data_IF_669426747072
#
_entry.id   IF_669426747072
#
_cell.length_a   1.000
_cell.length_b   1.000
_cell.length_c   1.000
_cell.angle_alpha   90.00
_cell.angle_beta   90.00
_cell.angle_gamma   90.00
#
_symmetry.space_group_name_H-M   'P 1'
#
loop_
_entity.id
_entity.type
_entity.pdbx_description
1 polymer ?
#
# COMPACT_ATOMS: atom_id res chain seq x y z
N UNK A 1 20.90 21.51 11.62
CA UNK A 1 22.88 22.17 11.71
C UNK A 1 23.14 20.38 12.67
N UNK A 2 24.03 19.78 11.70
CA UNK A 2 24.53 18.98 12.41
C UNK A 2 26.00 18.91 12.98
N UNK A 3 26.68 18.49 13.90
CA UNK A 3 27.54 18.75 14.94
C UNK A 3 28.25 17.61 14.94
N UNK A 4 29.45 17.24 14.02
CA UNK A 4 29.90 16.14 14.60
C UNK A 4 30.99 16.62 15.72
N UNK A 5 31.21 16.14 16.91
CA UNK A 5 31.99 15.74 17.76
C UNK A 5 32.87 14.35 17.81
N UNK A 6 34.41 14.88 17.93
CA UNK A 6 35.56 13.29 18.65
C UNK A 6 34.41 12.70 19.64
N UNK A 7 34.25 11.48 19.27
CA UNK A 7 33.74 10.23 20.47
C UNK A 7 34.15 10.52 21.82
N UNK A 8 35.59 10.74 22.10
CA UNK A 8 35.89 10.69 23.27
C UNK A 8 36.24 12.09 23.88
N UNK A 9 35.49 13.40 23.56
CA UNK A 9 35.71 14.31 23.72
C UNK A 9 34.36 15.12 25.02
N UNK A 10 33.36 14.88 24.47
CA UNK A 10 32.26 15.64 24.83
C UNK A 10 31.20 14.75 25.24
N UNK A 11 30.42 14.11 26.35
CA UNK A 11 29.40 13.31 26.24
C UNK A 11 28.26 13.99 25.77
N UNK A 12 27.62 13.57 24.96
CA UNK A 12 26.20 13.73 24.57
C UNK A 12 25.47 15.03 25.12
N UNK A 13 25.31 14.31 26.08
CA UNK A 13 24.64 14.81 27.29
C UNK A 13 24.73 16.23 27.24
N UNK A 14 26.26 16.52 27.26
CA UNK A 14 26.29 18.23 27.67
C UNK A 14 26.29 18.92 26.10
N UNK A 15 26.41 18.26 25.39
CA UNK A 15 26.16 18.65 23.54
C UNK A 15 24.02 19.10 23.74
N UNK A 16 23.49 18.12 24.23
CA UNK A 16 22.00 18.34 24.52
C UNK A 16 21.53 19.51 25.43
N UNK A 17 22.13 19.72 26.74
CA UNK A 17 22.22 20.77 27.58
C UNK A 17 22.35 21.69 27.09
N UNK A 18 23.35 22.09 26.17
CA UNK A 18 23.64 23.32 25.65
C UNK A 18 23.18 23.72 24.50
N UNK A 19 22.43 22.64 23.59
CA UNK A 19 21.41 23.36 22.50
C UNK A 19 20.24 23.71 23.52
N UNK A 20 20.24 23.02 24.14
CA UNK A 20 18.62 23.13 25.53
C UNK A 20 18.36 24.32 26.30
N UNK A 21 20.20 25.09 26.47
CA UNK A 21 20.17 26.31 26.97
C UNK A 21 20.10 27.69 25.86
N UNK A 22 20.45 26.97 24.19
CA UNK A 22 19.78 28.15 23.54
C UNK A 22 18.26 28.19 23.01
N UNK A 23 17.73 27.24 23.97
CA UNK A 23 16.07 27.32 23.58
C UNK A 23 15.82 26.28 22.63
N UNK A 24 16.90 25.32 21.89
CA UNK A 24 16.82 24.31 20.90
C UNK A 24 16.09 22.95 21.12
N UNK A 25 16.13 22.40 20.02
CA UNK A 25 15.61 21.01 20.63
C UNK A 25 16.91 20.11 19.57
N UNK A 26 17.39 19.07 19.92
CA UNK A 26 18.55 18.66 19.81
C UNK A 26 18.59 16.43 20.07
N UNK A 27 17.96 15.88 18.58
CA UNK A 27 17.87 14.03 19.26
C UNK A 27 19.49 13.74 18.81
N UNK A 28 20.01 12.74 19.24
CA UNK A 28 21.01 11.77 18.68
C UNK A 28 20.92 11.65 17.24
N UNK A 29 21.94 11.87 16.64
CA UNK A 29 22.00 11.38 15.54
C UNK A 29 22.28 9.84 15.38
N UNK A 30 21.24 8.85 15.54
CA UNK A 30 21.39 7.74 15.38
C UNK A 30 21.64 7.41 13.43
N UNK A 31 22.44 7.11 13.27
CA UNK A 31 22.62 6.00 11.93
C UNK A 31 21.42 4.97 11.98
N UNK A 32 20.50 5.54 10.58
CA UNK A 32 18.79 4.59 10.38
C UNK A 32 18.78 3.32 10.25
N UNK A 33 19.24 2.51 11.56
CA UNK A 33 18.72 1.29 11.29
C UNK A 33 17.07 1.05 10.81
N UNK A 34 16.33 2.56 10.81
CA UNK A 34 15.15 2.33 9.82
C UNK A 34 15.35 2.26 8.65
N UNK A 35 16.57 2.09 7.83
CA UNK A 35 16.89 1.52 6.81
C UNK A 35 15.56 -0.06 6.59
N UNK A 36 16.46 -1.22 7.40
CA UNK A 36 15.47 -2.23 7.64
C UNK A 36 14.30 -2.42 7.72
N UNK A 37 13.52 -1.77 8.70
CA UNK A 37 12.27 -1.39 8.63
C UNK A 37 11.66 -0.70 7.62
N UNK A 38 11.68 0.40 7.27
CA UNK A 38 10.95 1.00 6.11
C UNK A 38 11.16 0.22 4.52
N UNK A 39 12.68 -0.55 4.11
CA UNK A 39 12.44 -1.59 3.44
C UNK A 39 11.22 -2.86 3.48
N UNK A 40 11.20 -3.28 4.40
CA UNK A 40 10.57 -4.44 5.05
C UNK A 40 9.27 -4.06 4.30
N UNK A 41 8.60 -2.96 4.72
CA UNK A 41 7.61 -1.75 5.02
C UNK A 41 7.64 -1.84 3.07
N UNK A 42 8.13 -1.20 2.68
CA UNK A 42 7.84 -1.73 1.35
C UNK A 42 8.41 -2.47 0.51
N UNK A 43 8.81 -3.65 0.47
CA UNK A 43 8.63 -4.86 0.32
C UNK A 43 7.28 -5.78 0.60
N UNK A 44 6.75 -5.45 1.81
CA UNK A 44 5.71 -6.03 2.20
C UNK A 44 4.50 -5.43 1.30
N UNK A 45 4.63 -4.02 0.53
CA UNK A 45 3.23 -3.45 0.18
C UNK A 45 3.87 -4.01 -1.16
N UNK A 46 5.03 -4.04 -1.89
CA UNK A 46 5.14 -4.61 -3.49
C UNK A 46 3.94 -5.89 -3.51
N UNK A 47 4.71 -7.10 -2.44
CA UNK A 47 4.30 -8.26 -2.33
C UNK A 47 2.97 -8.56 -1.87
N UNK A 48 2.05 -7.49 -1.34
CA UNK A 48 0.63 -7.37 -1.62
C UNK A 48 -0.04 -7.20 -3.00
N UNK A 49 0.24 -6.21 -3.01
CA UNK A 49 0.13 -6.00 -4.70
C UNK A 49 0.12 -6.63 -5.40
N UNK A 50 1.17 -7.69 -5.81
CA UNK A 50 1.38 -9.07 -6.97
C UNK A 50 0.46 -9.69 -6.25
N UNK A 51 0.71 -10.31 -5.03
CA UNK A 51 -0.52 -11.17 -4.46
C UNK A 51 -1.95 -10.89 -4.94
N UNK A 52 -2.23 -9.55 -5.17
CA UNK A 52 -3.19 -9.29 -5.48
C UNK A 52 -3.90 -9.56 -6.48
N UNK A 53 -2.59 -8.70 -7.72
CA UNK A 53 -2.53 -8.61 -9.30
C UNK A 53 -2.67 -10.87 -9.31
N UNK A 54 -2.03 -11.56 -8.83
CA UNK A 54 -1.92 -12.83 -8.99
C UNK A 54 -3.52 -13.36 -9.14
N UNK A 55 -3.79 -12.90 -7.95
CA UNK A 55 -5.52 -12.83 -6.97
C UNK A 55 -6.79 -12.99 -8.31
N UNK A 56 -5.91 -11.72 -8.56
CA UNK A 56 -7.20 -11.19 -10.32
C UNK A 56 -7.54 -11.86 -10.82
N UNK A 57 -6.53 -12.08 -11.72
CA UNK A 57 -5.45 -12.64 -12.84
C UNK A 57 -6.27 -14.12 -12.61
N UNK A 58 -5.46 -14.73 -11.60
CA UNK A 58 -5.67 -16.50 -11.61
C UNK A 58 -7.65 -16.29 -11.63
N UNK A 59 -8.24 -15.50 -10.51
CA UNK A 59 -9.62 -15.69 -9.88
C UNK A 59 -10.65 -15.32 -11.86
N UNK A 60 -10.14 -14.88 -12.42
CA UNK A 60 -10.72 -14.74 -13.77
C UNK A 60 -10.21 -15.59 -15.05
N UNK A 61 -9.18 -16.27 -14.87
CA UNK A 61 -8.53 -16.95 -15.53
C UNK A 61 -9.40 -18.46 -15.51
N UNK A 62 -9.77 -18.78 -14.04
CA UNK A 62 -10.56 -19.60 -13.83
C UNK A 62 -11.98 -19.52 -13.85
N UNK A 63 -12.47 -18.63 -13.43
CA UNK A 63 -13.87 -17.56 -13.73
C UNK A 63 -14.29 -18.31 -15.65
N UNK A 64 -13.59 -17.94 -16.39
CA UNK A 64 -13.24 -18.33 -17.33
C UNK A 64 -13.58 -19.54 -18.09
N UNK A 65 -12.39 -20.18 -17.36
CA UNK A 65 -12.12 -21.94 -17.86
C UNK A 65 -13.53 -22.49 -17.41
N UNK A 66 -14.26 -21.94 -15.84
CA UNK A 66 -15.64 -22.78 -15.86
C UNK A 66 -16.30 -22.66 -16.45
N UNK A 67 -16.55 -21.33 -16.92
CA UNK A 67 -18.21 -21.02 -17.75
C UNK A 67 -18.10 -21.07 -18.86
N UNK A 68 -16.78 -21.78 -19.64
CA UNK A 68 -16.56 -22.27 -20.81
C UNK A 68 -16.03 -21.29 -21.69
N UNK A 69 -15.52 -20.35 -21.38
CA UNK A 69 -14.37 -19.15 -21.96
C UNK A 69 -14.79 -17.61 -21.64
N UNK A 70 -13.94 -16.70 -22.18
CA UNK A 70 -13.86 -15.05 -21.80
C UNK A 70 -15.10 -14.51 -22.09
N UNK A 71 -15.78 -14.64 -23.29
CA UNK A 71 -17.06 -13.54 -23.28
C UNK A 71 -18.04 -14.33 -22.70
N UNK A 72 -18.35 -15.50 -21.92
CA UNK A 72 -19.31 -15.74 -21.20
C UNK A 72 -18.55 -15.56 -19.38
N UNK A 73 -17.38 -15.53 -19.41
CA UNK A 73 -16.94 -14.96 -17.87
C UNK A 73 -17.40 -13.50 -18.00
N UNK A 74 -17.22 -12.53 -18.98
CA UNK A 74 -17.47 -11.05 -18.87
C UNK A 74 -19.04 -10.90 -18.92
N UNK A 75 -19.71 -12.02 -19.99
CA UNK A 75 -21.02 -11.99 -19.59
C UNK A 75 -21.84 -11.98 -18.25
N UNK A 76 -21.09 -12.71 -17.34
CA UNK A 76 -21.89 -13.33 -16.03
C UNK A 76 -21.66 -11.88 -15.13
N UNK A 77 -20.66 -11.07 -15.02
CA UNK A 77 -20.06 -10.20 -14.41
C UNK A 77 -20.62 -8.81 -15.19
N UNK A 78 -20.67 -8.86 -16.25
CA UNK A 78 -20.60 -7.64 -16.70
C UNK A 78 -21.90 -6.97 -17.95
N UNK A 79 -22.90 -7.57 -17.85
CA UNK A 79 -24.09 -8.30 -18.31
C UNK A 79 -25.57 -8.61 -17.71
N UNK A 80 -25.28 -9.25 -16.60
CA UNK A 80 -26.37 -9.46 -16.11
C UNK A 80 -27.03 -11.31 -16.49
N UNK A 81 -26.22 -11.82 -17.10
CA UNK A 81 -26.95 -13.02 -17.52
C UNK A 81 -26.75 -13.90 -16.47
N UNK A 82 -27.07 -13.95 -15.04
CA UNK A 82 -27.74 -14.96 -14.21
C UNK A 82 -26.98 -15.95 -13.81
N UNK A 83 -26.03 -16.17 -14.17
CA UNK A 83 -24.81 -17.08 -14.04
C UNK A 83 -23.82 -16.87 -13.18
N UNK A 84 -24.06 -17.50 -11.87
CA UNK A 84 -23.71 -17.46 -10.59
C UNK A 84 -21.77 -17.88 -11.26
N UNK A 85 -20.68 -16.26 -10.39
CA UNK A 85 -19.59 -16.65 -10.07
C UNK A 85 -19.19 -17.92 -9.49
N UNK A 86 -18.45 -18.92 -9.93
CA UNK A 86 -18.60 -20.18 -9.06
C UNK A 86 -17.87 -19.87 -8.17
N UNK A 87 -17.83 -20.85 -7.09
CA UNK A 87 -17.73 -20.77 -5.41
C UNK A 87 -16.15 -20.94 -5.35
N UNK A 88 -15.27 -21.45 -6.10
CA UNK A 88 -14.00 -21.43 -6.12
C UNK A 88 -13.41 -20.17 -7.02
N UNK A 89 -14.22 -19.87 -7.78
CA UNK A 89 -13.65 -18.17 -8.63
C UNK A 89 -13.65 -17.12 -7.68
N UNK A 90 -15.02 -16.97 -6.64
CA UNK A 90 -15.42 -16.81 -5.37
C UNK A 90 -13.93 -16.25 -4.32
N UNK A 91 -13.79 -17.57 -3.98
CA UNK A 91 -12.37 -17.20 -2.81
C UNK A 91 -10.95 -17.39 -3.49
N UNK A 92 -10.74 -17.47 -5.00
CA UNK A 92 -9.52 -16.87 -5.51
C UNK A 92 -9.99 -15.07 -4.99
N UNK A 93 -10.68 -14.69 -5.77
CA UNK A 93 -11.31 -13.26 -5.71
C UNK A 93 -11.07 -12.41 -4.42
N UNK A 94 -11.53 -13.30 -3.45
CA UNK A 94 -11.38 -12.87 -2.11
C UNK A 94 -9.79 -12.51 -1.38
N UNK A 95 -9.26 -13.88 -1.75
CA UNK A 95 -7.61 -13.39 -1.60
C UNK A 95 -7.08 -12.80 -1.76
N UNK A 96 -7.23 -12.65 -3.44
CA UNK A 96 -6.91 -10.92 -4.34
C UNK A 96 -7.17 -9.80 -3.76
N UNK A 97 -8.53 -9.42 -3.42
CA UNK A 97 -9.22 -8.35 -2.90
C UNK A 97 -8.48 -8.58 -1.43
N UNK A 98 -8.22 -9.49 -0.25
CA UNK A 98 -8.10 -9.26 1.13
C UNK A 98 -6.56 -8.75 1.24
N UNK A 99 -5.78 -9.35 -0.16
CA UNK A 99 -4.26 -9.51 -0.38
C UNK A 99 -4.40 -7.29 -0.35
N UNK A 100 -5.22 -7.28 -1.49
CA UNK A 100 -4.67 -5.55 -2.19
C UNK A 100 -5.50 -4.21 -0.88
N UNK A 101 -6.45 -4.97 -0.09
CA UNK A 101 -7.29 -4.30 0.92
C UNK A 101 -6.14 -4.20 2.25
N UNK A 102 -5.38 -5.19 2.58
CA UNK A 102 -5.02 -5.34 3.49
C UNK A 102 -3.78 -3.76 4.23
N UNK A 103 -3.30 -3.23 3.04
CA UNK A 103 -2.75 -1.98 3.45
C UNK A 103 -3.57 -1.25 3.46
N UNK A 104 -4.54 -0.70 3.40
CA UNK A 104 -5.59 0.10 2.89
C UNK A 104 -6.82 -0.05 3.79
N UNK A 105 -7.32 -1.05 4.29
CA UNK A 105 -8.50 -1.04 5.61
C UNK A 105 -8.14 -0.58 6.70
N UNK A 106 -6.68 -0.37 7.50
CA UNK A 106 -6.38 0.08 8.66
C UNK A 106 -6.47 1.72 8.37
N UNK A 107 -6.44 2.37 7.18
CA UNK A 107 -6.49 3.66 6.78
C UNK A 107 -7.89 4.06 6.74
N UNK A 108 -8.25 3.66 5.70
CA UNK A 108 -9.99 3.49 6.34
C UNK A 108 -10.32 4.11 7.07
N UNK A 109 -10.39 3.00 8.28
CA UNK A 109 -10.89 2.39 9.13
C UNK A 109 -10.54 3.98 10.17
N UNK A 110 -8.91 4.38 10.14
CA UNK A 110 -8.72 6.18 11.08
C UNK A 110 -9.59 7.04 10.22
N UNK A 111 -9.90 7.24 9.01
CA UNK A 111 -10.88 8.04 8.44
C UNK A 111 -11.93 7.97 8.43
N UNK A 112 -12.80 7.34 8.95
CA UNK A 112 -13.72 7.23 9.81
C UNK A 112 -13.87 7.26 11.17
N UNK A 113 -13.16 7.23 12.07
CA UNK A 113 -12.70 7.10 12.90
C UNK A 113 -12.31 8.82 13.55
N UNK A 114 -12.00 9.62 12.81
CA UNK A 114 -11.55 10.99 12.33
C UNK A 114 -12.48 11.88 11.96
N UNK A 115 -13.53 11.21 11.15
CA UNK A 115 -14.59 11.92 10.56
C UNK A 115 -13.75 12.43 9.49
N UNK A 116 -12.91 12.67 8.78
CA UNK A 116 -12.16 12.96 7.52
C UNK A 116 -12.36 11.74 6.61
N UNK A 117 -12.73 12.04 5.72
CA UNK A 117 -13.08 11.10 4.35
C UNK A 117 -11.86 11.46 3.52
N UNK A 118 -11.10 9.92 3.46
CA UNK A 118 -10.00 10.12 2.40
C UNK A 118 -10.47 9.38 1.28
N UNK A 119 -9.23 9.19 0.39
CA UNK A 119 -9.43 8.53 -0.81
C UNK A 119 -8.99 6.82 -0.40
N UNK A 120 -9.00 6.08 0.58
CA UNK A 120 -8.54 5.14 1.19
C UNK A 120 -9.82 4.52 1.62
N UNK A 121 -10.62 5.52 2.11
CA UNK A 121 -12.29 4.84 3.10
C UNK A 121 -13.12 5.14 1.25
N UNK A 122 -13.00 5.90 0.38
CA UNK A 122 -13.91 6.04 -0.84
C UNK A 122 -13.65 4.54 -1.38
N UNK A 123 -12.31 4.22 -1.53
CA UNK A 123 -11.87 3.24 -2.32
C UNK A 123 -12.54 2.12 -1.39
N UNK A 124 -12.26 1.97 -0.02
CA UNK A 124 -13.01 0.50 0.62
C UNK A 124 -14.55 0.27 0.50
N UNK A 125 -15.59 1.63 1.02
CA UNK A 125 -16.63 1.16 0.45
C UNK A 125 -16.74 1.18 -1.48
N UNK A 126 -16.39 1.62 -2.42
CA UNK A 126 -16.30 1.00 -3.72
C UNK A 126 -15.94 -0.28 -3.70
N UNK A 127 -15.14 -0.86 -3.18
CA UNK A 127 -14.80 -2.31 -3.42
C UNK A 127 -15.88 -3.15 -1.75
N UNK A 128 -16.27 -2.33 -1.12
CA UNK A 128 -17.46 -3.37 -0.13
C UNK A 128 -18.98 -3.32 -1.15
N UNK A 129 -19.05 -1.87 -2.00
CA UNK A 129 -20.63 -2.16 -2.67
C UNK A 129 -20.31 -3.40 -3.78
N UNK A 130 -19.39 -3.46 -4.58
CA UNK A 130 -18.49 -4.34 -5.47
C UNK A 130 -19.23 -5.82 -4.72
N UNK A 131 -18.80 -6.13 -3.39
CA UNK A 131 -19.03 -7.36 -3.24
C UNK A 131 -20.63 -7.78 -2.60
N UNK A 132 -21.03 -6.45 -2.26
CA UNK A 132 -22.65 -6.40 -2.14
C UNK A 132 -23.27 -6.66 -2.69
N UNK A 133 -22.99 -6.48 -4.36
CA UNK A 133 -23.76 -6.93 -5.58
C UNK A 133 -23.33 -8.05 -6.07
N UNK A 134 -22.51 -8.78 -5.76
CA UNK A 134 -21.76 -9.86 -6.08
C UNK A 134 -20.98 -9.64 -7.33
N UNK A 135 -20.06 -8.24 -7.34
CA UNK A 135 -19.58 -7.97 -8.76
C UNK A 135 -18.11 -8.41 -8.28
N UNK A 136 -17.22 -9.40 -8.07
CA UNK A 136 -15.98 -10.29 -7.42
C UNK A 136 -14.96 -9.80 -8.20
N UNK A 137 -14.90 -9.92 -9.80
CA UNK A 137 -13.85 -9.54 -10.79
C UNK A 137 -13.85 -8.20 -10.41
N UNK A 138 -14.88 -6.77 -10.77
CA UNK A 138 -14.79 -5.59 -10.54
C UNK A 138 -14.17 -5.04 -9.00
N UNK A 139 -14.51 -5.91 -7.88
CA UNK A 139 -13.71 -5.71 -6.49
C UNK A 139 -12.55 -5.79 -6.91
N UNK A 140 -12.31 -7.63 -7.04
CA UNK A 140 -10.81 -7.52 -7.23
C UNK A 140 -9.82 -6.76 -7.98
N UNK A 141 -10.14 -6.23 -9.46
CA UNK A 141 -9.81 -5.51 -10.24
C UNK A 141 -9.50 -4.22 -9.93
N UNK A 142 -10.12 -3.62 -9.00
CA UNK A 142 -9.73 -1.70 -8.45
C UNK A 142 -9.24 -2.24 -7.25
N UNK A 143 -9.26 -3.63 -6.48
CA UNK A 143 -8.25 -3.67 -5.46
C UNK A 143 -7.00 -3.51 -5.85
N UNK A 144 -6.71 -3.97 -6.88
CA UNK A 144 -5.29 -4.66 -7.20
C UNK A 144 -5.28 -3.07 -8.14
N UNK A 145 -5.97 -2.32 -9.12
CA UNK A 145 -5.17 -1.25 -9.36
C UNK A 145 -4.88 0.07 -8.35
N UNK A 146 -5.52 0.11 -7.76
CA UNK A 146 -5.56 1.10 -6.14
C UNK A 146 -4.43 0.75 -5.23
N UNK A 147 -4.16 -1.07 -5.28
CA UNK A 147 -2.59 -1.28 -4.39
C UNK A 147 -2.00 -0.97 -5.53
N UNK A 148 -1.61 -1.56 -6.99
CA UNK A 148 -0.74 -0.90 -7.83
C UNK A 148 -0.13 0.69 -7.05
N UNK A 149 -1.17 1.57 -7.76
CA UNK A 149 -1.31 3.02 -7.58
C UNK A 149 -0.49 3.64 -6.39
N UNK A 150 -1.24 3.16 -5.43
CA UNK A 150 0.03 3.03 -4.06
C UNK A 150 1.56 2.84 -4.22
N UNK A 151 1.55 1.53 -4.80
CA UNK A 151 3.33 1.08 -4.83
C UNK A 151 4.09 1.88 -5.53
N UNK A 152 3.27 2.11 -6.92
CA UNK A 152 3.85 3.46 -8.11
C UNK A 152 4.05 4.48 -7.13
N UNK A 153 3.36 5.57 -6.48
CA UNK A 153 3.13 6.24 -5.84
C UNK A 153 4.43 6.36 -4.86
N UNK A 154 4.60 5.41 -4.05
CA UNK A 154 5.77 5.08 -3.24
C UNK A 154 7.17 4.90 -3.71
N UNK A 155 6.78 4.37 -4.85
CA UNK A 155 8.28 4.12 -5.59
C UNK A 155 8.89 5.77 -6.14
N UNK A 156 8.27 6.13 -7.16
CA UNK A 156 8.28 7.47 -7.38
C UNK A 156 8.60 8.98 -6.40
N UNK A 157 7.62 8.74 -5.42
CA UNK A 157 7.98 9.74 -4.21
C UNK A 157 9.68 8.98 -3.84
N UNK A 158 10.19 7.68 -3.62
CA UNK A 158 11.12 7.42 -3.63
C UNK A 158 12.46 7.54 -4.10
N UNK A 159 12.07 7.40 -5.40
CA UNK A 159 13.04 7.86 -6.54
C UNK A 159 12.98 9.47 -6.79
N UNK A 160 11.93 10.35 -6.64
CA UNK A 160 12.68 11.69 -6.25
C UNK A 160 13.25 12.20 -5.20
N UNK A 161 13.01 11.88 -4.27
CA UNK A 161 13.97 12.29 -2.82
C UNK A 161 15.24 11.25 -2.99
N UNK A 162 15.57 10.35 -4.28
CA UNK A 162 16.98 10.05 -4.48
C UNK A 162 17.69 11.10 -5.24
N UNK A 163 17.54 11.22 -6.03
CA UNK A 163 17.43 12.22 -7.18
C UNK A 163 17.83 13.77 -6.73
N UNK A 164 17.20 14.04 -5.98
CA UNK A 164 17.54 15.36 -4.87
C UNK A 164 18.57 15.15 -4.18
N UNK A 165 18.77 13.74 -3.25
CA UNK A 165 20.12 13.60 -2.34
C UNK A 165 21.21 13.90 -3.46
N UNK A 166 21.11 12.99 -4.24
CA UNK A 166 22.26 12.96 -5.27
C UNK A 166 22.85 14.89 -6.26
N UNK A 167 21.72 15.51 -6.09
CA UNK A 167 22.18 16.55 -6.49
C UNK A 167 22.62 17.77 -5.48
N UNK A 168 22.66 17.00 -3.98
CA UNK A 168 23.02 17.52 -2.98
C UNK A 168 24.45 17.55 -2.29
N UNK A 169 24.55 16.05 -2.75
CA UNK A 169 26.17 15.40 -2.67
C UNK A 169 27.14 16.23 -3.35
N UNK A 170 26.71 16.98 -4.65
CA UNK A 170 27.33 17.53 -5.69
C UNK A 170 28.16 18.68 -5.16
N UNK A 171 27.24 19.80 -4.42
CA UNK A 171 27.38 21.19 -3.62
C UNK A 171 27.94 21.00 -2.76
#
# INVERSE_FOLDING_TARGET
>A
MTVAAEPSAVPDTAILAAVKRAGLGAEPWAESGGGAASERLRRRRFWSTLVSGVGAAGGFALHAALVGGFAAAVGTEGLGDGHEVPLVARFVYALGIAAGLFTVVPKAWLAVRRLRPDMNLLMTIAVAGAIVIGEWFEAATVSFLFALSLALEAWSIGRARRAIAKLLDLV
#
